data_IF_701358198205
#
_entry.id   IF_701358198205
#
_cell.length_a   1.000
_cell.length_b   1.000
_cell.length_c   1.000
_cell.angle_alpha   90.00
_cell.angle_beta   90.00
_cell.angle_gamma   90.00
#
_symmetry.space_group_name_H-M   'P 1'
#
loop_
_entity.id
_entity.type
_entity.pdbx_description
1 polymer ?
#
# COMPACT_ATOMS: atom_id res chain seq x y z
N UNK A 1 -9.79 22.12 18.34
CA UNK A 1 -9.69 21.24 16.60
C UNK A 1 -9.70 19.53 16.93
N UNK A 2 -10.20 18.62 16.94
CA UNK A 2 -10.12 17.06 17.29
C UNK A 2 -9.07 16.84 16.03
N UNK A 3 -8.03 15.88 16.43
CA UNK A 3 -6.88 15.50 16.03
C UNK A 3 -7.41 14.52 14.77
N UNK A 4 -7.12 15.45 13.65
CA UNK A 4 -7.48 13.85 12.26
C UNK A 4 -6.69 12.77 12.59
N UNK A 5 -7.29 11.51 12.47
CA UNK A 5 -6.55 10.35 12.35
C UNK A 5 -6.41 10.07 10.92
N UNK A 6 -4.82 10.39 10.88
CA UNK A 6 -4.38 9.68 9.29
C UNK A 6 -4.29 7.91 9.41
N UNK A 7 -4.53 7.43 8.22
CA UNK A 7 -3.72 5.87 8.07
C UNK A 7 -2.44 5.58 7.59
N UNK A 8 -1.55 5.72 8.28
CA UNK A 8 -0.46 5.18 7.90
C UNK A 8 -0.17 4.38 6.58
N UNK A 9 -0.10 4.29 5.52
CA UNK A 9 0.28 3.12 4.44
C UNK A 9 1.67 3.57 3.67
N UNK A 10 2.36 3.52 4.81
CA UNK A 10 3.69 3.48 4.19
C UNK A 10 4.49 2.42 3.70
N UNK A 11 4.08 1.70 4.39
CA UNK A 11 4.54 0.00 3.98
C UNK A 11 3.63 -0.73 3.51
N UNK A 12 4.28 -2.36 3.33
CA UNK A 12 3.13 -3.37 2.35
C UNK A 12 2.28 -3.66 4.01
N UNK A 13 2.99 -4.35 4.86
CA UNK A 13 2.11 -4.64 5.73
C UNK A 13 0.88 -3.60 6.31
N UNK A 14 1.55 -2.16 7.03
CA UNK A 14 0.54 -1.15 7.07
C UNK A 14 -0.82 -1.17 6.10
N UNK A 15 -0.57 -1.43 5.14
CA UNK A 15 -1.43 -1.39 3.84
C UNK A 15 -2.62 -2.81 4.14
N UNK A 16 -2.12 -3.90 4.42
CA UNK A 16 -2.06 -4.98 4.73
C UNK A 16 -3.23 -4.95 6.14
N UNK A 17 -2.93 -4.35 6.88
CA UNK A 17 -3.35 -4.26 8.34
C UNK A 17 -4.53 -3.20 8.13
N UNK A 18 -4.67 -2.18 7.23
CA UNK A 18 -5.64 -1.51 7.01
C UNK A 18 -6.75 -1.81 6.10
N UNK A 19 -6.40 -2.48 5.27
CA UNK A 19 -7.61 -3.86 4.41
C UNK A 19 -8.10 -4.87 5.56
N UNK A 20 -7.70 -5.32 5.82
CA UNK A 20 -8.24 -6.29 7.18
C UNK A 20 -9.32 -5.88 8.07
N UNK A 21 -8.88 -4.36 8.63
CA UNK A 21 -10.42 -3.37 9.14
C UNK A 21 -11.22 -3.10 8.62
N UNK A 22 -10.57 -2.47 7.34
CA UNK A 22 -11.91 -2.40 6.35
C UNK A 22 -13.00 -3.58 5.96
N UNK A 23 -12.38 -4.36 5.98
CA UNK A 23 -13.07 -5.96 5.62
C UNK A 23 -13.54 -6.21 6.50
N UNK A 24 -13.16 -5.91 8.07
CA UNK A 24 -13.83 -6.17 9.86
C UNK A 24 -15.23 -5.28 9.57
N UNK A 25 -15.02 -3.99 9.54
CA UNK A 25 -15.94 -3.24 9.37
C UNK A 25 -17.21 -2.80 8.26
N UNK A 26 -16.62 -3.84 7.52
CA UNK A 26 -17.66 -3.71 6.46
C UNK A 26 -18.44 -5.40 7.09
N UNK A 27 -17.99 -6.12 7.10
CA UNK A 27 -18.88 -7.37 7.92
C UNK A 27 -20.00 -6.86 8.83
N UNK A 28 -19.53 -6.11 9.93
CA UNK A 28 -20.44 -5.57 11.18
C UNK A 28 -21.03 -4.82 10.74
N UNK A 29 -21.21 -4.63 9.36
CA UNK A 29 -21.56 -2.77 9.22
C UNK A 29 -21.66 -1.93 9.56
N UNK A 30 -20.47 -1.69 9.94
CA UNK A 30 -19.66 -0.37 9.90
C UNK A 30 -19.43 0.88 9.60
N UNK A 31 -18.97 -0.07 8.20
CA UNK A 31 -18.58 0.80 7.26
C UNK A 31 -19.57 0.07 6.05
N UNK A 32 -19.80 1.29 4.84
CA UNK A 32 -20.35 1.01 3.56
C UNK A 32 -19.63 0.60 2.72
N UNK A 33 -20.15 -0.19 1.75
CA UNK A 33 -19.49 -0.48 0.36
C UNK A 33 -18.70 0.40 -0.31
N UNK A 34 -19.52 1.53 -0.85
CA UNK A 34 -19.00 2.40 -1.26
C UNK A 34 -17.71 3.24 -1.11
N UNK A 35 -17.62 3.44 0.65
CA UNK A 35 -16.58 3.88 1.12
C UNK A 35 -15.41 2.77 0.86
N UNK A 36 -15.95 1.71 1.78
CA UNK A 36 -14.58 0.80 1.48
C UNK A 36 -14.04 0.78 0.64
N UNK A 37 -14.96 0.17 -0.82
CA UNK A 37 -14.21 0.38 -2.07
C UNK A 37 -13.40 1.23 -2.57
N UNK A 38 -13.82 2.31 -2.06
CA UNK A 38 -13.00 3.67 -2.44
C UNK A 38 -11.31 3.37 -1.95
N UNK A 39 -11.75 2.88 -0.38
CA UNK A 39 -10.53 2.98 0.08
C UNK A 39 -9.27 1.84 0.00
N UNK A 40 -9.95 1.00 -0.55
CA UNK A 40 -9.28 -0.46 -1.16
C UNK A 40 -8.84 -0.29 -2.52
N UNK A 41 -9.34 0.82 -3.09
CA UNK A 41 -8.60 1.06 -4.64
C UNK A 41 -7.01 1.76 -4.60
N UNK A 42 -7.46 2.69 -3.76
CA UNK A 42 -6.68 3.91 -2.86
C UNK A 42 -5.29 2.90 -2.18
N UNK A 43 -5.38 1.73 -1.24
CA UNK A 43 -4.68 0.71 -1.15
C UNK A 43 -3.80 0.00 -1.83
N UNK A 44 -4.94 -0.72 -3.03
CA UNK A 44 -4.27 -1.17 -4.56
C UNK A 44 -3.04 -0.10 -5.14
N UNK A 45 -3.55 1.09 -5.46
CA UNK A 45 -2.89 2.09 -6.19
C UNK A 45 -1.31 2.05 -5.17
N UNK A 46 -1.07 2.22 -3.76
CA UNK A 46 -0.19 2.85 -3.20
C UNK A 46 0.80 1.45 -2.82
N UNK A 47 -0.14 0.03 -3.07
CA UNK A 47 1.24 -1.39 -2.43
C UNK A 47 1.72 -1.55 -4.65
N UNK A 48 0.84 -0.93 -5.41
CA UNK A 48 1.41 -0.68 -6.68
C UNK A 48 2.70 -0.12 -6.87
N UNK A 49 2.54 1.47 -6.30
CA UNK A 49 3.93 1.81 -6.15
C UNK A 49 4.90 1.35 -5.53
N UNK A 50 4.95 0.92 -4.36
CA UNK A 50 5.64 0.33 -3.48
C UNK A 50 6.04 -0.52 -3.97
N UNK A 51 6.15 -1.51 -4.57
CA UNK A 51 6.18 -2.60 -5.58
C UNK A 51 7.05 -2.23 -7.00
N UNK A 52 6.64 -1.42 -7.47
CA UNK A 52 7.52 -0.18 -8.58
C UNK A 52 8.77 0.16 -8.42
N UNK A 53 8.85 0.61 -7.04
CA UNK A 53 9.88 1.40 -6.36
C UNK A 53 10.78 0.36 -5.96
N UNK A 54 10.39 -1.12 -5.08
CA UNK A 54 11.30 -1.91 -5.10
C UNK A 54 11.66 -2.92 -6.19
N UNK A 55 11.00 -2.85 -7.36
CA UNK A 55 11.54 -3.13 -8.77
C UNK A 55 12.69 -2.35 -9.02
N UNK A 56 12.16 -0.78 -9.42
CA UNK A 56 13.55 0.01 -9.84
C UNK A 56 14.47 -0.11 -8.96
N UNK A 57 14.66 -0.07 -7.72
CA UNK A 57 15.74 -0.52 -6.96
C UNK A 57 16.62 -2.02 -7.26
N UNK A 58 16.02 -2.73 -7.19
CA UNK A 58 16.54 -3.79 -8.25
C UNK A 58 17.12 -3.75 -9.24
N UNK A 59 16.48 -3.04 -10.45
CA UNK A 59 17.01 -3.29 -11.64
C UNK A 59 18.00 -2.39 -11.32
N UNK A 60 18.18 -1.49 -11.20
CA UNK A 60 19.67 -0.31 -10.88
C UNK A 60 20.92 -1.25 -10.02
N UNK A 61 20.59 -1.84 -9.04
CA UNK A 61 21.48 -2.67 -8.66
C UNK A 61 22.01 -3.97 -9.58
N UNK A 62 20.93 -4.29 -10.53
CA UNK A 62 21.15 -5.38 -11.21
C UNK A 62 22.04 -4.67 -12.23
N UNK A 63 21.93 -3.64 -12.82
CA UNK A 63 22.33 -2.73 -13.45
C UNK A 63 24.20 -1.80 -13.54
N UNK A 64 24.71 -1.70 -12.16
CA UNK A 64 25.26 -1.90 -11.57
C UNK A 64 26.29 -2.82 -11.35
N UNK A 65 25.96 -4.29 -11.47
CA UNK A 65 26.55 -5.98 -11.24
C UNK A 65 27.14 -6.15 -12.87
N UNK A 66 26.18 -5.47 -13.52
CA UNK A 66 26.47 -5.50 -14.88
C UNK A 66 27.48 -4.80 -15.45
N UNK A 67 27.54 -3.82 -15.38
CA UNK A 67 28.38 -2.81 -15.97
C UNK A 67 29.93 -2.60 -14.97
N UNK A 68 29.78 -3.04 -13.82
CA UNK A 68 31.02 -3.42 -12.79
C UNK A 68 31.88 -4.99 -13.24
N UNK A 69 31.40 -5.60 -14.24
CA UNK A 69 31.69 -7.11 -15.11
C UNK A 69 32.23 -6.97 -16.44
N UNK A 70 32.05 -5.72 -17.15
CA UNK A 70 32.39 -5.24 -18.24
C UNK A 70 33.66 -4.60 -18.07
#
# INVERSE_FOLDING_TARGET
>A
MARRKSLKLDTPQAVRKALARIANMVLNGELDTKTANSIILACNAILSGIRTDEQEKKLAELEQILNERD
#
